data_IF_205872138519
#
_entry.id   IF_205872138519
#
_cell.length_a   1.000
_cell.length_b   1.000
_cell.length_c   1.000
_cell.angle_alpha   90.00
_cell.angle_beta   90.00
_cell.angle_gamma   90.00
#
_symmetry.space_group_name_H-M   'P 1'
#
loop_
_entity.id
_entity.type
_entity.pdbx_description
1 polymer ?
#
# COMPACT_ATOMS: atom_id res chain seq x y z
N UNK A 1 -18.76 -26.46 0.00
CA UNK A 1 -18.51 -25.73 -0.79
C UNK A 1 -18.93 -23.86 -0.78
N UNK A 2 -18.08 -22.88 -0.42
CA UNK A 2 -18.46 -21.72 -0.65
C UNK A 2 -18.75 -21.07 -1.86
N UNK A 3 -19.85 -20.66 -2.11
CA UNK A 3 -20.21 -20.07 -3.39
C UNK A 3 -19.21 -18.68 -3.97
N UNK A 4 -18.50 -18.72 -5.14
CA UNK A 4 -17.37 -17.88 -5.59
C UNK A 4 -18.34 -16.44 -5.97
N UNK A 5 -17.48 -15.41 -5.48
CA UNK A 5 -18.55 -14.18 -5.75
C UNK A 5 -17.85 -13.77 -7.05
N UNK A 6 -16.63 -13.08 -7.16
CA UNK A 6 -15.81 -12.39 -8.10
C UNK A 6 -14.58 -13.26 -8.83
N UNK A 7 -14.59 -13.23 -9.54
CA UNK A 7 -13.21 -13.57 -9.79
C UNK A 7 -11.97 -11.65 -10.37
N UNK A 8 -11.06 -11.91 -10.18
CA UNK A 8 -9.90 -11.11 -10.03
C UNK A 8 -8.62 -11.34 -10.75
N UNK A 9 -8.16 -10.50 -11.62
CA UNK A 9 -6.91 -10.87 -12.11
C UNK A 9 -5.67 -9.51 -11.82
N UNK A 10 -4.89 -9.95 -10.88
CA UNK A 10 -4.35 -8.52 -10.48
C UNK A 10 -2.55 -8.57 -11.31
N UNK A 11 -2.26 -7.61 -11.62
CA UNK A 11 -0.95 -7.68 -11.77
C UNK A 11 0.25 -6.76 -11.06
N UNK A 12 1.17 -6.88 -11.31
CA UNK A 12 2.66 -6.01 -11.17
C UNK A 12 2.37 -4.95 -11.18
N UNK A 13 2.66 -3.78 -10.17
CA UNK A 13 2.65 -2.77 -10.75
C UNK A 13 4.09 -1.81 -11.60
N UNK A 14 4.84 -2.83 -11.71
CA UNK A 14 6.06 -2.81 -12.66
C UNK A 14 5.80 -3.44 -13.80
N UNK A 15 4.61 -4.29 -14.13
CA UNK A 15 4.28 -4.62 -15.20
C UNK A 15 3.24 -3.61 -16.16
N UNK A 16 3.00 -2.68 -15.38
CA UNK A 16 1.92 -1.47 -15.74
C UNK A 16 1.78 -1.24 -17.30
N UNK A 17 2.88 -0.36 -17.95
CA UNK A 17 3.72 -0.29 -19.11
C UNK A 17 3.65 -1.26 -20.31
N UNK A 18 4.25 -2.60 -19.74
CA UNK A 18 4.31 -3.50 -20.76
C UNK A 18 2.36 -4.04 -20.58
N UNK A 19 1.65 -3.74 -20.44
CA UNK A 19 -0.24 -3.79 -20.35
C UNK A 19 -0.67 -2.73 -21.13
N UNK A 20 -0.19 -2.01 -20.71
CA UNK A 20 -0.17 -0.24 -21.70
C UNK A 20 0.26 -0.67 -23.38
N UNK A 21 1.37 -0.79 -23.80
CA UNK A 21 1.67 -1.23 -24.52
C UNK A 21 0.48 -2.27 -25.33
N UNK A 22 0.26 -3.47 -24.63
CA UNK A 22 0.15 -4.60 -25.43
C UNK A 22 -1.33 -3.75 -25.82
N UNK A 23 -2.14 -2.76 -25.02
CA UNK A 23 -3.37 -2.70 -25.01
C UNK A 23 -3.81 -1.68 -26.02
N UNK A 24 -2.86 -0.59 -25.84
CA UNK A 24 -2.59 -0.15 -27.40
C UNK A 24 -2.18 -0.57 -28.70
N UNK A 25 -1.69 -1.50 -28.81
CA UNK A 25 -0.89 -2.30 -30.09
C UNK A 25 -2.62 -2.77 -30.47
N UNK A 26 -3.25 -3.87 -29.27
CA UNK A 26 -4.20 -4.60 -30.05
C UNK A 26 -5.48 -3.35 -30.37
N UNK A 27 -5.75 -1.81 -29.72
CA UNK A 27 -6.53 -0.71 -30.07
C UNK A 27 -6.08 -0.63 -31.51
N UNK A 28 -4.86 -0.61 -31.99
CA UNK A 28 -4.47 0.13 -33.52
C UNK A 28 -4.88 -0.89 -34.52
N UNK A 29 -4.48 -2.07 -34.02
CA UNK A 29 -4.82 -3.35 -34.47
C UNK A 29 -6.36 -3.58 -34.89
N UNK A 30 -7.62 -3.31 -33.83
CA UNK A 30 -8.93 -3.27 -33.93
C UNK A 30 -9.02 -1.76 -35.22
N UNK A 31 -8.29 -0.79 -35.35
CA UNK A 31 -8.60 0.03 -36.37
C UNK A 31 -9.16 1.27 -35.65
N UNK A 32 -8.43 1.53 -34.21
CA UNK A 32 -8.29 2.71 -33.31
C UNK A 32 -7.41 3.91 -33.76
N UNK A 33 -7.71 5.11 -33.49
CA UNK A 33 -6.42 5.70 -33.53
C UNK A 33 -6.63 6.45 -32.28
N UNK A 34 -5.14 6.36 -32.00
CA UNK A 34 -4.74 6.59 -30.23
C UNK A 34 -4.92 8.45 -30.21
N UNK A 35 -5.36 8.29 -29.22
CA UNK A 35 -5.50 10.40 -29.15
C UNK A 35 -4.04 10.73 -28.29
N UNK A 36 -3.77 11.87 -28.29
CA UNK A 36 -2.26 12.22 -27.65
C UNK A 36 -3.13 12.24 -25.89
N UNK A 37 -2.11 11.87 -25.01
CA UNK A 37 -2.34 11.29 -23.75
C UNK A 37 -3.57 10.22 -23.25
N UNK A 38 -3.92 9.21 -24.63
CA UNK A 38 -4.46 7.81 -24.03
C UNK A 38 -3.58 7.13 -23.22
N UNK A 39 -4.30 6.65 -22.49
CA UNK A 39 -3.96 5.50 -21.39
C UNK A 39 -5.01 4.61 -21.01
N UNK A 40 -4.76 3.63 -21.86
CA UNK A 40 -5.88 2.54 -21.71
C UNK A 40 -6.05 2.20 -20.06
N UNK A 41 -5.15 2.15 -18.82
CA UNK A 41 -5.47 1.55 -17.98
C UNK A 41 -6.44 2.69 -17.43
N UNK A 42 -5.47 4.05 -16.94
CA UNK A 42 -6.73 5.20 -16.55
C UNK A 42 -8.02 5.48 -17.53
N UNK A 43 -7.78 5.22 -18.21
CA UNK A 43 -9.30 4.95 -19.39
C UNK A 43 -10.25 3.95 -18.82
N UNK A 44 -10.13 2.95 -18.24
CA UNK A 44 -10.40 1.79 -17.53
C UNK A 44 -11.43 1.13 -18.53
N UNK A 45 -11.09 0.96 -19.97
CA UNK A 45 -12.16 0.69 -20.97
C UNK A 45 -11.53 -0.89 -21.61
N UNK A 46 -11.25 -1.69 -21.09
CA UNK A 46 -10.30 -2.36 -21.83
C UNK A 46 -10.69 -3.56 -20.06
N UNK A 47 -11.03 -5.07 -20.95
CA UNK A 47 -11.63 -6.19 -19.85
C UNK A 47 -9.86 -7.19 -20.39
N UNK A 48 -9.19 -7.49 -19.80
CA UNK A 48 -8.54 -8.46 -20.33
C UNK A 48 -8.86 -10.00 -20.17
N UNK A 49 -9.71 -10.39 -21.60
CA UNK A 49 -10.05 -11.37 -21.51
C UNK A 49 -9.03 -12.50 -21.57
N UNK A 50 -9.81 -13.72 -21.85
CA UNK A 50 -8.36 -15.12 -22.08
C UNK A 50 -7.10 -15.17 -23.01
N UNK A 51 -7.60 -14.88 -24.32
CA UNK A 51 -7.01 -14.33 -25.62
C UNK A 51 -5.94 -13.30 -25.23
N UNK A 52 -6.88 -12.14 -25.04
CA UNK A 52 -5.62 -11.10 -24.28
C UNK A 52 -4.47 -11.65 -23.11
N UNK A 53 -5.35 -12.31 -22.21
CA UNK A 53 -3.79 -12.95 -21.27
C UNK A 53 -2.97 -13.95 -21.31
N UNK A 54 -3.69 -14.22 -22.81
CA UNK A 54 -2.42 -15.43 -23.15
C UNK A 54 -1.70 -14.59 -24.22
N UNK A 55 -1.77 -13.50 -24.79
CA UNK A 55 -0.89 -12.75 -25.60
C UNK A 55 -0.15 -11.97 -24.88
N UNK A 56 -0.51 -11.27 -23.33
CA UNK A 56 0.03 -10.59 -22.57
C UNK A 56 1.28 -11.45 -21.84
N UNK A 57 1.23 -12.69 -21.88
CA UNK A 57 2.28 -13.86 -21.36
C UNK A 57 3.03 -14.00 -22.27
N UNK A 58 2.76 -14.09 -23.75
CA UNK A 58 3.31 -14.91 -24.72
C UNK A 58 4.14 -13.70 -25.46
N UNK A 59 3.63 -12.48 -25.11
CA UNK A 59 4.63 -11.28 -26.12
C UNK A 59 5.43 -10.52 -25.07
N UNK A 60 5.17 -10.39 -23.79
CA UNK A 60 6.05 -9.69 -23.07
C UNK A 60 6.19 -10.34 -21.64
N UNK A 61 5.65 -11.89 -21.21
CA UNK A 61 6.04 -12.88 -20.07
C UNK A 61 5.56 -12.13 -19.26
N UNK A 62 4.64 -11.12 -18.95
CA UNK A 62 3.68 -10.61 -17.63
C UNK A 62 2.71 -11.54 -17.39
N UNK A 63 2.84 -12.44 -16.00
CA UNK A 63 2.25 -12.97 -15.26
C UNK A 63 0.93 -12.14 -14.58
N UNK A 64 -0.14 -13.11 -14.73
CA UNK A 64 -1.07 -12.06 -13.58
C UNK A 64 -1.13 -13.52 -12.51
N UNK A 65 -1.81 -12.96 -11.27
CA UNK A 65 -2.87 -13.84 -10.18
C UNK A 65 -4.05 -13.82 -10.75
N UNK A 66 -4.74 -14.63 -10.66
CA UNK A 66 -5.83 -15.16 -10.49
C UNK A 66 -5.95 -15.09 -9.27
N UNK A 67 -7.35 -14.62 -8.76
CA UNK A 67 -7.94 -14.98 -7.43
C UNK A 67 -9.72 -15.39 -7.37
N UNK A 68 -9.84 -16.35 -7.03
CA UNK A 68 -11.05 -16.37 -6.96
C UNK A 68 -11.83 -15.81 -5.90
N UNK A 69 -12.61 -14.68 -5.20
CA UNK A 69 -13.10 -14.29 -4.24
C UNK A 69 -14.41 -14.99 -3.61
N UNK A 70 -14.70 -15.29 -2.72
CA UNK A 70 -15.96 -16.04 -1.54
C UNK A 70 -16.38 -14.89 -0.79
N UNK A 71 -17.42 -15.26 0.05
CA UNK A 71 -18.17 -14.06 0.82
C UNK A 71 -17.21 -14.55 2.03
N UNK A 72 -16.93 -13.78 2.32
CA UNK A 72 -15.89 -12.48 3.94
C UNK A 72 -14.36 -12.88 3.24
N UNK A 73 -14.55 -13.17 2.11
CA UNK A 73 -12.63 -12.55 1.62
C UNK A 73 -12.05 -11.40 1.31
N UNK A 74 -11.04 -11.38 2.20
CA UNK A 74 -10.65 -9.81 1.80
C UNK A 74 -9.18 -10.01 0.57
N UNK A 75 -9.26 -9.02 -0.36
CA UNK A 75 -8.39 -9.26 -1.09
C UNK A 75 -7.36 -7.44 -1.34
N UNK A 76 -6.08 -7.48 -0.79
CA UNK A 76 -5.64 -6.97 -0.85
C UNK A 76 -4.70 -6.31 -2.10
N UNK A 77 -5.00 -4.99 -2.30
CA UNK A 77 -3.99 -4.79 -3.47
C UNK A 77 -3.15 -4.03 -3.51
N UNK A 78 -1.59 -3.85 -3.90
CA UNK A 78 -0.70 -3.11 -3.79
C UNK A 78 -0.80 -2.06 -4.18
N UNK A 79 -0.74 -0.79 -4.15
CA UNK A 79 -0.85 0.79 -4.83
C UNK A 79 -0.16 0.38 -6.42
N UNK A 80 -0.34 1.16 -7.01
CA UNK A 80 -0.54 0.64 -8.85
C UNK A 80 -0.52 -0.21 -9.91
N UNK A 81 -1.03 -1.34 -8.66
CA UNK A 81 -1.31 -2.69 -9.47
C UNK A 81 -2.49 -2.37 -10.34
N UNK A 82 -2.34 -2.72 -11.46
CA UNK A 82 -3.52 -2.80 -12.48
C UNK A 82 -4.26 -4.13 -12.48
N UNK A 83 -5.76 -3.77 -11.67
CA UNK A 83 -6.50 -5.06 -11.23
C UNK A 83 -7.81 -4.83 -12.68
N UNK A 84 -8.62 -6.29 -12.66
CA UNK A 84 -9.76 -6.02 -12.95
C UNK A 84 -10.52 -7.38 -12.80
N UNK A 85 -11.77 -6.81 -12.26
CA UNK A 85 -12.85 -8.08 -11.32
C UNK A 85 -13.65 -8.22 -12.39
N UNK A 86 -14.29 -9.63 -12.25
CA UNK A 86 -15.75 -10.10 -13.14
C UNK A 86 -16.23 -10.53 -11.92
N UNK A 87 -17.93 -10.36 -11.65
CA UNK A 87 -18.54 -10.61 -10.96
C UNK A 87 -19.16 -12.25 -11.62
N UNK A 88 -18.92 -13.38 -10.52
CA UNK A 88 -19.36 -14.57 -11.01
C UNK A 88 -20.96 -14.45 -10.66
N UNK A 89 -21.14 -13.55 -9.51
CA UNK A 89 -22.79 -14.02 -8.95
C UNK A 89 -22.91 -12.36 -8.60
N UNK A 90 -24.32 -12.19 -8.13
CA UNK A 90 -24.28 -10.55 -7.40
C UNK A 90 -23.77 -10.60 -6.26
N UNK A 91 -22.89 -9.34 -6.20
CA UNK A 91 -22.39 -9.06 -5.04
C UNK A 91 -22.52 -7.57 -4.56
N UNK A 92 -22.36 -7.23 -3.49
CA UNK A 92 -21.78 -6.38 -2.50
C UNK A 92 -20.48 -6.53 -2.13
N UNK A 93 -19.61 -5.30 -2.32
CA UNK A 93 -18.08 -5.03 -2.08
C UNK A 93 -18.40 -3.53 -1.32
N UNK A 94 -17.24 -3.76 -0.39
CA UNK A 94 -16.91 -2.80 0.49
C UNK A 94 -15.13 -2.56 0.00
N UNK A 95 -15.07 -1.59 0.00
CA UNK A 95 -13.41 -1.15 -0.25
C UNK A 95 -12.51 -0.33 0.67
N UNK A 96 -12.03 -0.30 1.20
CA UNK A 96 -10.90 0.79 1.77
C UNK A 96 -9.55 1.26 1.48
N UNK A 97 -9.32 2.64 1.06
CA UNK A 97 -7.98 2.62 0.78
C UNK A 97 -7.03 3.13 1.95
N UNK A 98 -5.79 2.51 1.61
CA UNK A 98 -4.75 2.76 3.14
C UNK A 98 -3.62 3.28 2.86
N UNK A 99 -2.83 3.75 3.77
CA UNK A 99 -1.49 3.86 2.79
C UNK A 99 -0.01 3.37 4.06
N UNK A 100 0.18 2.34 3.93
CA UNK A 100 1.10 1.59 5.07
C UNK A 100 2.32 1.97 4.79
N UNK A 101 3.46 2.16 6.21
CA UNK A 101 4.65 3.18 6.28
C UNK A 101 5.58 2.11 4.99
N UNK A 102 5.69 0.62 4.44
CA UNK A 102 6.57 0.38 3.88
C UNK A 102 6.24 1.08 2.27
N UNK A 103 5.04 1.64 1.92
CA UNK A 103 4.64 1.43 1.05
C UNK A 103 4.87 3.40 0.57
N UNK A 104 4.86 4.16 1.67
CA UNK A 104 4.70 5.24 1.65
C UNK A 104 4.65 6.11 0.36
N UNK A 105 6.19 5.69 0.33
CA UNK A 105 7.32 6.64 -0.72
C UNK A 105 7.02 5.92 -2.16
N UNK A 106 5.78 4.93 -2.57
CA UNK A 106 5.42 4.70 -3.53
C UNK A 106 4.31 5.28 -4.04
N UNK A 107 3.41 5.55 -2.69
CA UNK A 107 2.42 6.19 -2.89
C UNK A 107 2.20 7.72 -3.12
N UNK A 108 3.09 8.36 -2.56
CA UNK A 108 3.86 9.87 -3.13
C UNK A 108 4.34 9.67 -4.11
N UNK A 109 5.20 9.06 -4.80
CA UNK A 109 5.07 9.13 -6.30
C UNK A 109 4.11 8.78 -7.21
N UNK A 110 3.19 8.11 -6.97
CA UNK A 110 2.20 8.20 -7.68
C UNK A 110 1.13 9.24 -7.23
N UNK A 111 1.07 9.67 -6.98
CA UNK A 111 0.04 10.72 -6.28
C UNK A 111 0.64 12.15 -6.55
N UNK A 112 2.10 12.00 -7.18
CA UNK A 112 2.68 13.05 -8.08
C UNK A 112 2.30 12.96 -9.82
N UNK A 113 2.75 11.94 -10.25
CA UNK A 113 2.58 11.31 -11.49
C UNK A 113 0.83 11.16 -11.67
N UNK A 114 -0.08 11.15 -10.99
CA UNK A 114 -1.53 11.75 -11.39
C UNK A 114 -1.43 13.28 -11.43
N UNK A 115 -0.77 14.04 -10.59
CA UNK A 115 -0.97 15.42 -10.84
C UNK A 115 -0.06 16.26 -12.15
N UNK A 116 0.60 14.90 -12.75
CA UNK A 116 1.25 15.29 -14.23
C UNK A 116 0.51 14.88 -15.18
N UNK A 117 -0.33 13.65 -15.06
CA UNK A 117 -1.43 13.47 -15.87
C UNK A 117 -2.66 14.30 -16.00
N UNK A 118 -2.54 14.96 -17.69
CA UNK A 118 -3.27 16.01 -17.77
C UNK A 118 -4.33 16.82 -17.18
N UNK A 119 -4.50 18.05 -17.23
CA UNK A 119 -6.15 18.58 -16.72
C UNK A 119 -7.66 18.37 -16.97
N UNK A 120 -7.13 17.65 -17.93
CA UNK A 120 -8.38 16.66 -18.77
C UNK A 120 -9.25 15.29 -17.93
N UNK A 121 -8.05 14.75 -16.84
CA UNK A 121 -8.63 13.00 -16.18
C UNK A 121 -9.16 13.60 -15.30
N UNK A 122 -10.73 12.52 -14.86
CA UNK A 122 -11.65 13.01 -13.77
C UNK A 122 -10.68 12.52 -12.33
N UNK A 123 -9.24 12.51 -12.18
CA UNK A 123 -8.87 11.83 -11.36
C UNK A 123 -7.36 12.52 -10.58
N UNK A 124 -7.89 14.09 -11.40
CA UNK A 124 -7.04 15.21 -10.19
C UNK A 124 -6.54 15.42 -8.82
N UNK A 125 -8.06 14.66 -8.38
CA UNK A 125 -8.16 14.99 -6.71
C UNK A 125 -7.03 14.17 -6.31
N UNK A 126 -6.48 14.49 -4.86
CA UNK A 126 -5.75 14.27 -3.93
C UNK A 126 -6.32 13.29 -2.94
N UNK A 127 -7.16 12.34 -3.55
CA UNK A 127 -8.13 11.36 -2.52
C UNK A 127 -7.64 10.67 -1.52
N UNK A 128 -6.59 10.15 -1.14
CA UNK A 128 -5.62 9.70 -0.28
C UNK A 128 -5.39 10.87 0.81
N UNK A 129 -4.75 12.20 0.10
CA UNK A 129 -4.87 13.12 0.59
C UNK A 129 -3.18 12.49 1.79
N UNK A 130 -2.07 12.08 0.77
CA UNK A 130 -1.10 11.46 1.39
C UNK A 130 -0.09 12.38 2.22
N UNK A 131 -0.03 13.53 2.39
CA UNK A 131 0.98 14.55 2.71
C UNK A 131 0.11 15.10 3.90
N UNK A 132 -1.26 14.93 4.18
CA UNK A 132 -1.91 14.92 5.50
C UNK A 132 -1.54 13.73 6.22
N UNK A 133 -1.73 12.27 5.70
CA UNK A 133 -1.43 11.48 6.69
C UNK A 133 -0.36 11.01 6.89
N UNK A 134 0.82 11.68 6.50
CA UNK A 134 2.22 11.52 6.93
C UNK A 134 2.59 12.55 7.86
N UNK A 135 1.69 13.84 7.78
CA UNK A 135 1.96 14.57 8.57
C UNK A 135 1.55 14.73 10.37
N UNK A 136 0.11 13.84 9.99
CA UNK A 136 -0.36 13.34 11.31
C UNK A 136 0.66 12.76 11.98
N UNK A 137 0.62 11.17 11.27
CA UNK A 137 1.53 10.29 11.42
C UNK A 137 2.85 10.78 12.38
N UNK A 138 3.65 11.55 11.63
CA UNK A 138 5.10 12.09 12.60
C UNK A 138 4.58 13.15 13.71
N UNK A 139 3.15 14.02 13.31
CA UNK A 139 2.69 14.55 15.09
C UNK A 139 2.92 13.82 15.83
N UNK A 140 1.91 12.89 15.55
CA UNK A 140 0.96 11.85 16.99
C UNK A 140 2.13 11.18 16.96
N UNK A 141 3.34 10.24 16.72
CA UNK A 141 4.68 9.93 17.21
C UNK A 141 5.50 10.83 17.52
N UNK A 142 5.82 11.84 17.30
CA UNK A 142 6.66 12.80 17.94
C UNK A 142 5.95 13.56 19.28
N UNK A 143 4.51 13.55 19.45
CA UNK A 143 3.78 13.56 20.77
C UNK A 143 3.91 12.45 21.67
N UNK A 144 4.00 11.45 21.03
CA UNK A 144 4.77 10.16 22.06
C UNK A 144 5.68 10.00 23.04
N UNK A 145 6.83 10.75 21.72
CA UNK A 145 7.92 10.28 21.87
C UNK A 145 8.59 12.14 23.16
N UNK A 146 7.95 12.79 22.81
CA UNK A 146 7.82 13.89 23.75
C UNK A 146 7.06 13.54 25.33
N UNK A 147 6.02 12.65 25.33
CA UNK A 147 5.57 12.51 26.65
C UNK A 147 6.09 11.78 27.33
N UNK A 148 7.30 10.57 26.95
CA UNK A 148 8.08 9.86 27.29
C UNK A 148 9.47 10.17 27.94
N UNK A 149 9.49 11.34 27.23
CA UNK A 149 11.09 12.13 27.92
C UNK A 149 10.53 12.84 29.21
N UNK A 150 9.21 13.40 29.11
CA UNK A 150 8.77 14.12 29.98
C UNK A 150 8.89 13.19 31.44
N UNK A 151 8.21 12.01 30.98
CA UNK A 151 8.13 10.74 32.26
C UNK A 151 9.47 10.61 32.67
N UNK A 152 10.57 10.20 31.37
CA UNK A 152 12.26 10.09 32.59
C UNK A 152 12.78 11.16 33.05
N UNK A 153 12.26 12.40 32.48
CA UNK A 153 13.23 13.70 33.04
C UNK A 153 12.29 13.90 34.66
N UNK A 154 11.11 13.69 34.99
CA UNK A 154 10.79 13.58 35.89
C UNK A 154 11.21 12.24 37.18
N UNK A 155 11.09 11.03 36.74
CA UNK A 155 12.08 10.25 37.67
C UNK A 155 13.06 10.14 37.72
N UNK A 156 14.32 11.25 36.92
CA UNK A 156 15.44 10.90 37.30
C UNK A 156 15.66 12.15 38.38
N UNK A 157 14.64 13.36 38.09
CA UNK A 157 14.61 14.22 39.66
C UNK A 157 14.44 13.53 41.03
N UNK A 158 13.47 12.66 41.02
CA UNK A 158 12.55 11.72 41.85
C UNK A 158 13.82 11.27 42.64
N UNK A 159 15.14 10.63 42.22
CA UNK A 159 16.43 9.85 42.75
C UNK A 159 17.16 10.45 43.73
N UNK A 160 17.13 12.21 43.63
CA UNK A 160 18.29 12.91 44.06
C UNK A 160 17.92 13.37 45.39
N UNK A 161 16.63 12.85 46.36
CA UNK A 161 16.60 12.89 47.59
C UNK A 161 16.87 11.77 48.47
N UNK A 162 17.68 11.05 48.74
CA UNK A 162 17.99 10.40 49.95
C UNK A 162 19.44 10.45 50.85
N UNK A 163 19.45 11.32 51.62
CA UNK A 163 20.41 11.66 52.26
C UNK A 163 21.28 10.33 52.82
N UNK A 164 22.84 9.86 52.99
CA UNK A 164 23.18 8.63 53.28
C UNK A 164 22.73 8.54 54.87
N UNK A 165 22.08 7.35 54.71
CA UNK A 165 21.74 7.04 56.06
C UNK A 165 23.60 6.11 56.74
N UNK A 166 23.66 6.43 57.83
CA UNK A 166 25.02 6.23 58.27
C UNK A 166 25.12 4.86 59.02
N UNK A 167 24.43 3.53 58.31
CA UNK A 167 24.45 2.51 58.87
C UNK A 167 25.71 1.62 58.52
N UNK A 168 26.24 1.49 59.83
CA UNK A 168 27.72 -0.02 59.60
C UNK A 168 27.40 -0.59 58.21
N UNK A 169 28.60 -1.49 57.66
CA UNK A 169 28.59 -2.27 56.39
C UNK A 169 28.32 -3.20 56.99
N UNK A 170 27.32 -4.44 56.05
CA UNK A 170 27.38 -5.87 56.78
C UNK A 170 28.30 -6.68 56.11
N UNK A 171 28.81 -7.63 56.50
CA UNK A 171 30.08 -8.43 56.08
C UNK A 171 29.67 -9.00 54.92
N UNK A 172 30.77 -9.08 54.18
CA UNK A 172 31.18 -9.72 53.22
C UNK A 172 30.80 -10.94 52.96
N UNK A 173 29.88 -11.88 52.16
CA UNK A 173 30.29 -12.94 51.76
C UNK A 173 30.57 -13.10 50.65
N UNK A 174 30.87 -14.21 49.96
CA UNK A 174 31.85 -14.02 48.81
C UNK A 174 30.67 -14.70 47.53
N UNK A 175 30.37 -13.94 46.29
CA UNK A 175 29.71 -14.37 45.54
C UNK A 175 30.35 -15.71 44.74
N UNK A 176 29.40 -16.54 44.38
CA UNK A 176 29.64 -17.79 43.44
C UNK A 176 28.93 -17.44 41.90
N UNK A 177 30.10 -17.12 41.31
CA UNK A 177 29.57 -17.21 39.81
C UNK A 177 29.22 -18.46 39.06
N UNK A 178 27.98 -18.92 38.29
CA UNK A 178 27.87 -20.19 37.67
C UNK A 178 27.51 -19.08 36.80
N UNK A 179 28.06 -20.10 35.69
CA UNK A 179 27.89 -19.15 33.93
C UNK A 179 26.59 -19.48 33.23
#
# INVERSE_FOLDING_TARGET
NELPGALWHIYTARDADKIRDLLNKVAIERGARLEPHHDPIHDQSWYLDGHLRERLYTEYGVEGYTIVQCLGDSVFIPAGAPHQVRNLHNCIKVAEDFVSPENVSHCFHMTQEFRELSDTHSNHEDKLQIKNIIYHAIKDSLSVLNLEVAKTGSEEKNVKTTEPDNGEPPDAKPAVVVN
#
